data_IF_682758787008
#
_entry.id   IF_682758787008
#
_cell.length_a   1.000
_cell.length_b   1.000
_cell.length_c   1.000
_cell.angle_alpha   90.00
_cell.angle_beta   90.00
_cell.angle_gamma   90.00
#
_symmetry.space_group_name_H-M   'P 1'
#
loop_
_entity.id
_entity.type
_entity.pdbx_description
1 polymer ?
#
# COMPACT_ATOMS: atom_id res chain seq x y z
N UNK A 1 -26.85 29.07 -4.51
CA UNK A 1 -26.08 28.93 -3.28
C UNK A 1 -25.54 27.12 -2.69
N UNK A 2 -26.52 26.81 -3.09
CA UNK A 2 -26.52 24.80 -2.43
C UNK A 2 -25.57 23.91 -3.26
N UNK A 3 -25.49 24.61 -5.07
CA UNK A 3 -24.64 24.50 -5.79
C UNK A 3 -22.99 24.61 -5.35
N UNK A 4 -23.09 25.72 -5.38
CA UNK A 4 -21.86 26.41 -5.18
C UNK A 4 -20.91 25.61 -3.51
N UNK A 5 -21.83 25.65 -2.29
CA UNK A 5 -21.22 24.96 -1.29
C UNK A 5 -21.03 23.75 -1.36
N UNK A 6 -21.78 22.97 -2.03
CA UNK A 6 -21.35 21.23 -2.42
C UNK A 6 -20.52 21.05 -3.78
N UNK A 7 -20.31 22.13 -4.37
CA UNK A 7 -18.62 22.28 -5.49
C UNK A 7 -17.42 22.52 -4.57
N UNK A 8 -17.95 23.65 -3.32
CA UNK A 8 -16.79 24.08 -2.40
C UNK A 8 -16.08 22.57 -1.43
N UNK A 9 -17.28 22.17 -0.35
CA UNK A 9 -17.11 21.09 -0.18
C UNK A 9 -16.15 19.42 -1.00
N UNK A 10 -16.85 19.42 -2.51
CA UNK A 10 -16.19 18.24 -2.99
C UNK A 10 -15.22 19.02 -3.51
N UNK A 11 -14.65 19.81 -3.28
CA UNK A 11 -13.25 20.49 -3.94
C UNK A 11 -12.33 20.56 -2.82
N UNK A 12 -12.82 20.62 -1.37
CA UNK A 12 -12.33 20.31 -0.09
C UNK A 12 -12.15 18.94 0.06
N UNK A 13 -13.12 18.07 -0.02
CA UNK A 13 -12.92 16.70 -0.26
C UNK A 13 -12.17 15.78 -0.75
N UNK A 14 -12.19 16.11 -2.30
CA UNK A 14 -11.20 15.64 -3.24
C UNK A 14 -9.63 16.60 -2.70
N UNK A 15 -9.31 17.64 -2.66
CA UNK A 15 -8.40 18.28 -2.15
C UNK A 15 -7.56 17.49 -0.97
N UNK A 16 -8.27 17.33 0.28
CA UNK A 16 -8.32 16.86 1.36
C UNK A 16 -7.81 15.16 0.50
N UNK A 17 -8.53 14.72 -0.09
CA UNK A 17 -7.94 13.11 -0.72
C UNK A 17 -6.62 12.93 -1.43
N UNK A 18 -7.00 14.07 -2.54
CA UNK A 18 -5.43 14.78 -3.45
C UNK A 18 -4.60 14.55 -2.33
N UNK A 19 -4.69 15.61 -1.22
CA UNK A 19 -3.62 16.01 -0.23
C UNK A 19 -3.16 14.26 0.46
N UNK A 20 -4.17 13.67 1.23
CA UNK A 20 -3.23 12.47 1.85
C UNK A 20 -3.14 11.27 0.83
N UNK A 21 -3.70 11.46 -0.53
CA UNK A 21 -2.91 10.34 -1.16
C UNK A 21 -1.80 10.64 -1.69
N UNK A 22 -1.49 11.80 -1.75
CA UNK A 22 0.15 12.72 -1.87
C UNK A 22 0.77 12.79 -0.08
N UNK A 23 0.78 13.22 0.21
CA UNK A 23 0.98 12.35 1.90
C UNK A 23 1.54 10.95 2.20
N UNK A 24 0.47 10.52 1.76
CA UNK A 24 0.53 8.65 2.54
C UNK A 24 1.47 8.17 1.10
N UNK A 25 1.84 9.03 0.27
CA UNK A 25 2.64 8.11 -0.49
C UNK A 25 4.27 8.67 -0.71
N UNK A 26 4.43 9.76 0.19
CA UNK A 26 5.87 10.38 0.21
C UNK A 26 6.83 10.36 1.19
N UNK A 27 5.99 10.24 2.53
CA UNK A 27 7.08 9.90 4.39
C UNK A 27 7.48 8.29 4.01
N UNK A 28 8.22 8.23 3.42
CA UNK A 28 9.16 6.66 4.30
C UNK A 28 9.15 6.88 5.59
N UNK A 29 8.13 6.30 6.44
CA UNK A 29 8.94 6.44 8.01
C UNK A 29 10.50 5.92 8.23
N UNK A 30 11.12 6.18 9.03
CA UNK A 30 12.11 5.81 9.86
C UNK A 30 12.03 3.93 9.94
N UNK A 31 12.89 3.19 9.31
CA UNK A 31 13.14 1.67 9.45
C UNK A 31 12.37 1.14 11.01
N UNK A 32 12.45 1.47 12.00
CA UNK A 32 12.31 1.75 13.58
C UNK A 32 10.35 2.16 13.39
N UNK A 33 10.45 2.94 13.11
CA UNK A 33 9.16 3.61 13.00
C UNK A 33 7.96 2.72 12.03
N UNK A 34 8.51 2.20 10.82
CA UNK A 34 8.09 1.38 9.94
C UNK A 34 7.49 0.11 10.85
N UNK A 35 8.70 -0.35 11.32
CA UNK A 35 8.01 -1.37 12.25
C UNK A 35 7.28 -1.56 13.16
N UNK A 36 7.83 -0.24 13.78
CA UNK A 36 6.72 -0.03 15.32
C UNK A 36 5.21 0.06 14.59
N UNK A 37 5.14 0.52 13.10
CA UNK A 37 3.65 0.69 12.93
C UNK A 37 3.58 -0.18 12.20
N UNK A 38 3.82 -1.40 11.65
CA UNK A 38 3.70 -2.89 11.09
C UNK A 38 3.02 -3.88 12.35
N UNK A 39 4.28 -3.49 13.36
CA UNK A 39 3.59 -4.11 14.74
C UNK A 39 2.14 -3.69 15.26
N UNK A 40 2.07 -2.52 15.12
CA UNK A 40 1.04 -1.62 15.61
C UNK A 40 -0.54 -1.92 14.51
N UNK A 41 -0.20 -2.27 12.87
CA UNK A 41 -1.49 -3.05 11.58
C UNK A 41 -1.63 -4.19 12.32
N UNK A 42 -1.03 -4.67 12.57
CA UNK A 42 -0.96 -6.34 12.84
C UNK A 42 -1.83 -6.66 13.82
N UNK A 43 -2.10 -5.38 15.01
CA UNK A 43 -3.31 -5.17 16.04
C UNK A 43 -4.73 -4.56 15.24
N UNK A 44 -5.45 -5.36 14.78
CA UNK A 44 -6.47 -5.25 14.73
C UNK A 44 -7.16 -4.24 15.58
N UNK A 45 -7.59 -2.74 15.44
CA UNK A 45 -7.82 -1.79 16.64
C UNK A 45 -9.43 -2.45 17.02
N UNK A 46 -9.78 -2.55 18.20
CA UNK A 46 -11.01 -2.80 18.82
C UNK A 46 -12.14 -2.54 17.86
N UNK A 47 -12.15 -1.40 17.13
CA UNK A 47 -13.22 -0.83 16.42
C UNK A 47 -13.11 -2.19 14.92
N UNK A 48 -11.68 -2.44 14.16
CA UNK A 48 -11.70 -3.30 13.51
C UNK A 48 -12.14 -4.55 13.39
N UNK A 49 -12.14 -5.19 14.83
CA UNK A 49 -12.69 -6.56 15.46
C UNK A 49 -14.06 -6.37 15.48
N UNK A 50 -14.61 -5.27 15.37
CA UNK A 50 -16.22 -4.52 15.94
C UNK A 50 -16.85 -4.83 14.43
N UNK A 51 -16.30 -4.16 13.38
CA UNK A 51 -16.46 -4.30 11.64
C UNK A 51 -16.56 -6.04 11.49
N UNK A 52 -15.76 -6.34 12.00
CA UNK A 52 -15.19 -7.69 11.59
C UNK A 52 -16.66 -8.53 11.85
N UNK A 53 -16.69 -8.48 13.18
CA UNK A 53 -17.61 -9.70 13.39
C UNK A 53 -19.34 -9.11 12.77
N UNK A 54 -19.32 -7.73 12.90
CA UNK A 54 -20.94 -7.10 12.15
C UNK A 54 -20.81 -7.74 10.45
N UNK A 55 -19.64 -7.47 10.10
CA UNK A 55 -20.13 -8.07 8.79
C UNK A 55 -20.03 -9.59 8.22
N UNK A 56 -19.46 -10.06 8.94
CA UNK A 56 -19.29 -11.88 8.81
C UNK A 56 -20.88 -12.39 8.46
N UNK A 57 -21.80 -11.56 9.23
CA UNK A 57 -23.50 -11.95 8.93
C UNK A 57 -23.66 -11.96 7.45
N UNK A 58 -22.72 -11.34 6.62
CA UNK A 58 -22.94 -10.46 5.44
C UNK A 58 -22.40 -10.80 4.48
N UNK A 59 -21.21 -11.26 4.86
CA UNK A 59 -19.89 -11.64 3.63
C UNK A 59 -20.51 -12.70 2.63
N UNK A 60 -20.88 -13.27 3.19
CA UNK A 60 -21.20 -14.59 1.97
C UNK A 60 -22.49 -14.12 0.51
N UNK A 61 -23.34 -13.14 0.91
CA UNK A 61 -23.71 -12.35 0.12
C UNK A 61 -23.24 -11.62 -0.78
N UNK A 62 -22.19 -10.42 -0.31
CA UNK A 62 -21.02 -10.01 -1.12
C UNK A 62 -19.82 -11.16 -1.69
N UNK A 63 -19.65 -12.05 -1.47
CA UNK A 63 -19.08 -13.05 -1.74
C UNK A 63 -19.43 -13.47 -3.31
N UNK A 64 -20.91 -14.02 -3.34
CA UNK A 64 -21.91 -14.53 -4.38
C UNK A 64 -21.95 -13.39 -5.24
N UNK A 65 -22.16 -12.13 -4.93
CA UNK A 65 -22.40 -10.57 -5.85
C UNK A 65 -21.24 -10.66 -6.45
N UNK A 66 -19.48 -10.91 -5.96
CA UNK A 66 -18.71 -10.58 -6.66
C UNK A 66 -18.18 -11.48 -7.82
N UNK A 67 -19.30 -12.73 -7.84
CA UNK A 67 -18.64 -13.73 -9.08
C UNK A 67 -17.20 -14.45 -8.16
N UNK A 68 -16.95 -15.53 -8.81
CA UNK A 68 -15.78 -16.19 -8.65
C UNK A 68 -14.56 -16.12 -9.63
N UNK A 69 -14.24 -15.89 -10.34
CA UNK A 69 -13.47 -14.71 -10.61
C UNK A 69 -12.52 -13.81 -10.01
N UNK A 70 -13.76 -13.04 -9.60
CA UNK A 70 -13.19 -11.75 -8.63
C UNK A 70 -12.89 -12.30 -7.25
N UNK A 71 -13.47 -13.03 -6.68
CA UNK A 71 -12.72 -13.32 -5.83
C UNK A 71 -11.74 -13.89 -6.01
N UNK A 72 -11.41 -15.18 -6.32
CA UNK A 72 -10.23 -15.74 -6.91
C UNK A 72 -9.14 -14.70 -6.96
N UNK A 73 -9.02 -13.81 -7.56
CA UNK A 73 -8.02 -12.48 -8.05
C UNK A 73 -8.15 -12.00 -6.44
N UNK A 74 -9.23 -11.30 -5.74
CA UNK A 74 -8.77 -10.63 -4.49
C UNK A 74 -8.38 -11.71 -3.23
N UNK A 75 -8.57 -12.82 -3.22
CA UNK A 75 -7.68 -14.04 -2.88
C UNK A 75 -6.22 -14.17 -2.65
N UNK A 76 -5.63 -14.10 -4.22
CA UNK A 76 -4.72 -14.20 -4.10
C UNK A 76 -3.78 -13.08 -3.88
N UNK A 77 -4.50 -11.80 -4.45
CA UNK A 77 -4.22 -10.26 -3.60
C UNK A 77 -3.70 -10.56 -2.09
N UNK A 78 -4.56 -11.24 -1.39
CA UNK A 78 -4.56 -11.29 0.03
C UNK A 78 -3.64 -12.19 0.38
N UNK A 79 -3.22 -13.26 -0.36
CA UNK A 79 -2.71 -14.47 -0.21
C UNK A 79 -1.07 -13.82 -0.55
N UNK A 80 -0.82 -13.11 -1.18
CA UNK A 80 0.45 -12.43 -1.37
C UNK A 80 0.88 -11.26 -0.65
N UNK A 81 -0.30 -10.17 0.29
CA UNK A 81 -0.20 -9.83 1.41
C UNK A 81 0.33 -10.40 2.87
N UNK A 82 0.23 -11.90 2.48
CA UNK A 82 0.29 -12.71 3.95
C UNK A 82 -0.97 -12.44 4.80
N UNK A 83 -1.90 -12.40 4.29
CA UNK A 83 -2.81 -12.16 5.77
C UNK A 83 -2.86 -11.71 6.87
N UNK A 84 -2.22 -9.98 6.85
CA UNK A 84 -1.92 -8.80 7.64
C UNK A 84 -2.81 -8.90 8.68
N UNK A 85 -2.82 -9.22 10.06
CA UNK A 85 -3.67 -8.98 10.76
C UNK A 85 -5.06 -9.81 10.80
N UNK A 86 -4.29 -11.37 10.43
CA UNK A 86 -5.46 -12.20 9.82
C UNK A 86 -6.33 -12.06 8.75
N UNK A 87 -6.28 -11.12 8.12
CA UNK A 87 -6.99 -10.81 7.03
C UNK A 87 -7.63 -12.15 5.98
N UNK A 88 -8.60 -12.62 6.40
CA UNK A 88 -9.49 -13.58 5.56
C UNK A 88 -9.86 -13.12 4.19
N UNK A 89 -10.54 -13.61 2.97
CA UNK A 89 -11.32 -13.36 1.74
C UNK A 89 -12.33 -12.82 2.70
N UNK A 90 -12.78 -13.64 3.55
CA UNK A 90 -14.26 -13.08 4.24
C UNK A 90 -14.30 -12.18 5.35
N UNK A 91 -13.19 -11.90 6.20
CA UNK A 91 -12.76 -10.32 6.83
C UNK A 91 -12.55 -9.84 5.74
N UNK A 92 -12.18 -9.30 4.31
CA UNK A 92 -12.14 -8.42 3.56
C UNK A 92 -13.67 -8.44 3.16
N UNK A 93 -14.28 -9.58 2.74
CA UNK A 93 -15.93 -9.26 2.29
C UNK A 93 -16.70 -8.76 3.60
N UNK A 94 -16.61 -8.92 4.89
CA UNK A 94 -17.33 -8.74 5.51
C UNK A 94 -16.96 -6.63 6.13
N UNK A 95 -16.04 -6.53 6.17
CA UNK A 95 -15.91 -4.96 5.93
C UNK A 95 -16.19 -4.18 4.50
N UNK A 96 -16.14 -5.16 3.61
CA UNK A 96 -16.95 -4.44 2.29
C UNK A 96 -18.50 -4.48 2.64
N UNK A 97 -18.72 -5.22 2.95
CA UNK A 97 -20.77 -5.61 3.92
C UNK A 97 -20.80 -3.85 4.43
N UNK A 98 -19.81 -4.29 5.59
CA UNK A 98 -20.06 -2.95 6.61
C UNK A 98 -19.71 -1.63 5.74
N UNK A 99 -18.88 -1.25 5.45
CA UNK A 99 -18.68 -0.31 4.72
C UNK A 99 -20.04 0.45 3.17
N UNK A 100 -20.20 -1.23 2.58
CA UNK A 100 -20.82 -0.97 1.85
C UNK A 100 -22.90 -0.46 2.33
N UNK A 101 -22.70 -1.00 3.10
CA UNK A 101 -24.29 -0.43 4.12
C UNK A 101 -23.93 0.93 4.71
N UNK A 102 -23.13 1.41 4.98
CA UNK A 102 -22.68 2.86 5.77
C UNK A 102 -22.74 3.24 4.80
N UNK A 103 -22.10 3.51 3.61
CA UNK A 103 -21.93 4.08 2.37
C UNK A 103 -23.42 4.33 1.52
N UNK A 104 -24.17 3.12 1.72
CA UNK A 104 -25.59 2.89 1.14
C UNK A 104 -26.37 4.40 1.96
N UNK A 105 -26.32 3.80 3.31
CA UNK A 105 -27.38 4.63 4.23
C UNK A 105 -26.75 5.97 4.33
N UNK A 106 -25.36 6.40 4.13
CA UNK A 106 -25.60 7.55 3.94
C UNK A 106 -25.49 8.72 2.77
N UNK A 107 -25.35 7.61 1.62
CA UNK A 107 -25.86 8.35 0.62
C UNK A 107 -27.90 8.03 0.38
N UNK A 108 -28.44 7.39 1.06
CA UNK A 108 -30.09 7.34 1.00
C UNK A 108 -30.04 8.65 2.09
N UNK A 109 -29.66 8.89 2.56
CA UNK A 109 -30.27 10.41 3.80
C UNK A 109 -29.50 11.67 3.10
N UNK A 110 -28.58 11.40 2.10
CA UNK A 110 -28.58 12.66 0.68
C UNK A 110 -28.97 12.59 0.11
N UNK A 111 -29.36 11.88 -0.36
CA UNK A 111 -30.32 11.91 -1.67
C UNK A 111 -32.33 12.44 -1.09
N UNK A 112 -32.18 11.99 -0.14
CA UNK A 112 -33.54 12.43 0.73
C UNK A 112 -33.48 14.62 0.75
N UNK A 113 -32.07 14.37 0.95
CA UNK A 113 -32.08 16.25 0.93
C UNK A 113 -31.62 16.75 -0.39
N UNK A 114 -31.82 16.20 -1.42
CA UNK A 114 -31.61 16.27 -3.29
C UNK A 114 -29.88 16.54 -3.63
N UNK A 115 -28.94 15.91 -2.85
CA UNK A 115 -27.77 15.88 -3.17
C UNK A 115 -27.25 14.81 -3.44
N UNK A 116 -27.71 14.16 -5.05
CA UNK A 116 -27.66 13.41 -5.57
C UNK A 116 -25.94 13.19 -5.37
N UNK A 117 -25.01 14.36 -6.00
CA UNK A 117 -23.80 14.10 -5.98
C UNK A 117 -22.68 14.06 -5.23
N UNK A 118 -23.68 14.47 -3.74
CA UNK A 118 -22.51 13.93 -2.80
C UNK A 118 -22.91 12.72 -2.08
N UNK A 119 -24.00 11.89 -3.06
CA UNK A 119 -24.44 10.57 -2.33
C UNK A 119 -23.87 9.73 -3.31
N UNK A 120 -23.32 10.03 -4.48
CA UNK A 120 -22.50 9.15 -5.15
C UNK A 120 -21.11 9.20 -5.17
N UNK A 121 -20.65 10.00 -4.18
CA UNK A 121 -19.40 10.35 -4.04
C UNK A 121 -19.27 9.49 -2.55
N UNK A 122 -20.11 9.46 -1.81
CA UNK A 122 -20.16 8.57 -0.25
C UNK A 122 -20.21 7.14 -0.95
N UNK A 123 -20.77 6.96 -1.77
CA UNK A 123 -20.93 5.22 -2.06
C UNK A 123 -19.31 4.98 -2.83
N UNK A 124 -19.42 6.05 -3.56
CA UNK A 124 -17.62 5.54 -4.35
C UNK A 124 -16.32 5.84 -3.51
N UNK A 125 -16.58 6.28 -2.11
CA UNK A 125 -15.47 6.90 -1.32
C UNK A 125 -15.50 5.48 -0.30
N UNK A 126 -16.72 4.92 0.02
CA UNK A 126 -17.13 3.86 0.95
C UNK A 126 -16.71 2.52 0.08
N UNK A 127 -16.39 2.19 -0.79
CA UNK A 127 -16.01 1.17 -1.61
C UNK A 127 -14.77 1.29 -1.69
N UNK A 128 -14.16 2.06 -2.04
CA UNK A 128 -12.37 2.60 -2.41
C UNK A 128 -11.59 2.56 -0.91
N UNK A 129 -11.98 3.04 0.72
CA UNK A 129 -11.65 2.80 1.42
C UNK A 129 -10.77 1.15 1.53
N UNK A 130 -11.69 0.37 1.27
CA UNK A 130 -11.34 -0.78 1.81
C UNK A 130 -10.44 -1.53 1.09
N UNK A 131 -10.26 -1.13 -0.47
CA UNK A 131 -9.48 -1.12 -1.01
C UNK A 131 -8.05 -0.53 -1.23
N UNK A 132 -8.00 0.57 -0.66
CA UNK A 132 -6.62 0.96 -0.66
C UNK A 132 -6.51 0.20 0.76
N UNK A 133 -6.47 -0.12 1.56
CA UNK A 133 -6.40 -0.49 3.18
C UNK A 133 -5.59 -2.06 2.57
N UNK A 134 -6.55 -3.07 2.10
CA UNK A 134 -5.49 -3.96 1.06
C UNK A 134 -4.41 -3.79 0.37
N UNK A 135 -4.48 -2.37 -0.40
CA UNK A 135 -3.03 -2.34 -1.28
C UNK A 135 -2.12 -2.14 -0.30
N UNK A 136 -1.98 -0.75 0.47
CA UNK A 136 -1.11 -0.89 1.52
C UNK A 136 -0.65 -1.76 2.27
N UNK A 137 -1.38 -2.88 2.90
CA UNK A 137 -0.77 -4.00 3.45
C UNK A 137 -0.34 -4.62 2.45
N UNK A 138 -0.14 -4.98 1.27
CA UNK A 138 0.38 -5.74 0.38
C UNK A 138 1.77 -5.16 0.31
N UNK A 139 1.51 -3.63 0.15
CA UNK A 139 3.36 -2.52 -0.42
C UNK A 139 4.04 -2.31 0.70
N UNK A 140 3.56 -2.47 2.12
CA UNK A 140 4.08 -2.46 3.14
C UNK A 140 5.28 -3.87 3.39
N UNK A 141 4.34 -4.80 3.24
CA UNK A 141 4.93 -6.27 3.53
C UNK A 141 6.19 -6.17 2.79
N UNK A 142 5.87 -6.13 1.30
CA UNK A 142 6.76 -6.48 0.30
C UNK A 142 7.93 -5.53 0.95
N UNK A 143 7.53 -4.01 0.97
CA UNK A 143 8.70 -3.13 1.23
C UNK A 143 9.59 -3.77 2.44
N UNK A 144 8.75 -4.46 3.32
CA UNK A 144 10.04 -4.64 4.56
C UNK A 144 10.39 -5.86 4.24
N UNK A 145 10.40 -6.79 3.54
CA UNK A 145 11.08 -8.02 3.08
C UNK A 145 12.00 -7.30 1.91
N UNK A 146 12.03 -6.55 1.01
CA UNK A 146 12.56 -6.06 0.16
C UNK A 146 14.03 -5.69 0.60
N UNK A 147 13.67 -4.55 2.01
CA UNK A 147 14.71 -3.98 3.07
C UNK A 147 15.50 -5.32 3.71
N UNK A 148 14.91 -6.33 4.36
CA UNK A 148 15.77 -7.13 4.74
C UNK A 148 16.39 -8.02 4.17
N UNK A 149 15.55 -8.02 2.81
CA UNK A 149 16.87 -9.02 1.72
C UNK A 149 18.36 -9.69 1.61
N UNK A 150 18.47 -7.81 1.65
CA UNK A 150 20.31 -7.83 1.36
C UNK A 150 21.08 -8.24 2.19
N UNK A 151 20.39 -7.61 3.74
CA UNK A 151 21.45 -8.12 4.69
C UNK A 151 21.21 -9.14 4.96
N UNK A 152 19.81 -10.03 4.54
CA UNK A 152 19.89 -11.64 5.16
C UNK A 152 20.60 -12.03 3.86
N UNK A 153 20.92 -11.52 2.65
CA UNK A 153 21.99 -12.91 1.78
C UNK A 153 23.09 -12.30 2.29
N UNK A 154 23.93 -11.25 2.54
CA UNK A 154 24.61 -11.32 3.36
C UNK A 154 25.31 -11.87 4.31
N UNK A 155 24.30 -12.13 5.33
CA UNK A 155 24.38 -12.96 6.54
C UNK A 155 24.27 -14.85 6.07
N UNK A 156 23.65 -14.84 4.97
CA UNK A 156 24.09 -16.13 4.07
C UNK A 156 24.87 -16.33 3.53
N UNK A 157 25.61 -15.30 2.84
CA UNK A 157 26.99 -15.25 2.56
C UNK A 157 28.10 -16.40 2.94
N UNK A 158 28.11 -15.09 4.35
CA UNK A 158 28.87 -15.00 5.56
C UNK A 158 28.70 -16.38 6.31
N UNK A 159 27.75 -17.06 6.36
CA UNK A 159 27.58 -18.59 7.22
C UNK A 159 27.93 -19.72 6.00
N UNK A 160 27.75 -19.39 4.71
CA UNK A 160 27.79 -20.38 3.71
C UNK A 160 29.34 -20.66 3.74
N UNK A 161 30.23 -19.32 3.36
CA UNK A 161 31.27 -19.20 3.12
C UNK A 161 32.15 -20.03 4.75
N UNK A 162 31.74 -19.84 6.01
CA UNK A 162 32.25 -21.20 6.49
C UNK A 162 32.01 -21.96 6.33
N UNK A 163 31.63 -22.66 5.52
CA UNK A 163 31.52 -23.83 5.35
C UNK A 163 30.38 -25.04 5.73
N UNK A 164 29.51 -24.12 6.09
CA UNK A 164 27.88 -25.04 6.42
C UNK A 164 27.07 -25.29 4.81
N UNK A 165 26.72 -26.31 4.82
CA UNK A 165 25.61 -26.87 4.16
C UNK A 165 24.37 -25.82 3.18
N UNK A 166 24.13 -25.31 1.96
CA UNK A 166 23.24 -24.30 2.00
C UNK A 166 22.14 -24.22 2.78
N UNK A 167 21.67 -25.79 2.62
CA UNK A 167 20.17 -25.99 3.65
C UNK A 167 20.11 -25.28 4.96
N UNK A 168 21.02 -25.81 5.74
CA UNK A 168 21.32 -25.73 7.26
C UNK A 168 21.72 -24.46 7.48
N UNK A 169 22.42 -23.50 6.66
CA UNK A 169 22.98 -22.15 6.12
C UNK A 169 21.65 -21.34 6.68
N UNK A 170 20.66 -21.85 5.37
CA UNK A 170 19.38 -21.44 4.98
C UNK A 170 18.93 -21.43 6.45
N UNK A 171 18.32 -22.57 6.83
CA UNK A 171 17.58 -22.92 8.17
C UNK A 171 18.39 -22.00 9.22
N UNK A 172 19.53 -21.63 9.80
CA UNK A 172 19.91 -21.21 10.87
C UNK A 172 20.24 -19.34 10.79
N UNK A 173 19.93 -18.88 9.79
CA UNK A 173 20.07 -17.77 9.44
C UNK A 173 18.58 -17.50 9.69
N UNK A 174 17.67 -18.15 8.94
CA UNK A 174 16.62 -17.71 8.93
C UNK A 174 15.52 -18.02 10.53
N UNK A 175 16.07 -18.62 11.30
CA UNK A 175 15.90 -18.41 12.52
C UNK A 175 16.40 -16.97 13.44
N UNK A 176 17.43 -16.44 12.84
CA UNK A 176 18.18 -15.33 13.46
C UNK A 176 17.04 -13.87 12.69
N UNK A 177 16.16 -14.37 11.98
CA UNK A 177 15.45 -12.98 11.82
C UNK A 177 13.89 -13.27 11.96
N UNK A 178 13.09 -11.90 12.13
CA UNK A 178 11.65 -11.87 12.60
C UNK A 178 11.12 -10.91 11.46
N UNK A 179 9.83 -10.94 11.34
CA UNK A 179 8.92 -10.68 10.35
C UNK A 179 8.60 -11.15 9.17
N UNK A 180 8.16 -10.99 8.34
CA UNK A 180 7.47 -11.35 6.81
C UNK A 180 8.45 -11.74 6.40
N UNK A 181 9.81 -11.70 6.32
CA UNK A 181 10.50 -12.70 5.35
C UNK A 181 11.11 -13.52 5.99
N UNK A 182 11.00 -13.94 7.25
CA UNK A 182 11.29 -15.15 8.14
C UNK A 182 10.06 -16.21 8.02
N UNK A 183 9.27 -15.54 7.93
CA UNK A 183 7.72 -16.14 8.25
C UNK A 183 7.71 -17.07 6.48
N UNK A 184 7.92 -16.30 5.98
CA UNK A 184 8.18 -17.11 4.21
C UNK A 184 8.88 -18.06 4.21
N UNK A 185 9.96 -17.86 4.38
CA UNK A 185 11.72 -18.22 4.56
C UNK A 185 11.09 -20.08 5.67
N UNK A 186 10.52 -19.69 6.79
CA UNK A 186 9.58 -20.95 7.75
C UNK A 186 8.70 -21.87 6.84
N UNK A 187 7.93 -21.37 5.73
CA UNK A 187 6.88 -22.16 5.33
C UNK A 187 7.62 -22.92 4.29
N UNK A 188 8.96 -22.08 3.48
CA UNK A 188 9.53 -22.55 2.79
C UNK A 188 10.18 -23.78 3.17
N UNK A 189 11.13 -23.72 4.01
CA UNK A 189 11.66 -25.04 5.35
C UNK A 189 10.71 -26.19 5.18
N UNK A 190 9.72 -25.49 6.26
CA UNK A 190 8.39 -26.67 6.06
C UNK A 190 8.45 -27.22 4.92
N UNK A 191 7.75 -26.67 3.60
CA UNK A 191 7.59 -27.36 2.80
C UNK A 191 8.55 -28.53 2.18
N UNK A 192 10.18 -27.84 2.15
CA UNK A 192 11.05 -28.98 2.21
C UNK A 192 11.18 -30.00 2.83
N UNK A 193 10.99 -29.60 4.38
CA UNK A 193 10.87 -30.88 5.80
C UNK A 193 9.55 -31.95 4.95
N UNK A 194 8.67 -31.55 4.47
CA UNK A 194 7.24 -32.52 4.51
C UNK A 194 7.81 -32.93 2.54
N UNK A 195 9.09 -32.98 2.43
CA UNK A 195 9.00 -33.73 0.80
C UNK A 195 9.07 -32.70 -0.15
N UNK A 196 8.83 -31.81 -0.30
CA UNK A 196 8.25 -30.74 -1.82
C UNK A 196 9.64 -30.75 -2.01
N UNK A 197 10.12 -30.87 -3.38
CA UNK A 197 11.51 -30.47 -4.06
C UNK A 197 11.95 -29.09 -3.25
N UNK A 198 13.42 -28.91 -3.44
CA UNK A 198 13.46 -27.75 -3.13
C UNK A 198 13.66 -26.48 -4.25
N UNK A 199 13.66 -26.82 -5.43
CA UNK A 199 12.89 -26.13 -6.58
C UNK A 199 11.47 -25.66 -6.72
N UNK A 200 11.17 -26.44 -6.42
CA UNK A 200 9.35 -26.59 -6.15
C UNK A 200 9.17 -25.09 -5.15
N UNK A 201 9.64 -25.64 -4.16
CA UNK A 201 9.61 -24.72 -2.65
C UNK A 201 9.98 -23.23 -2.92
N UNK A 202 11.08 -23.39 -3.79
CA UNK A 202 11.68 -21.96 -4.07
C UNK A 202 10.88 -21.19 -4.94
N UNK A 203 10.17 -21.99 -6.40
CA UNK A 203 9.08 -21.46 -6.62
C UNK A 203 7.76 -21.34 -6.43
N UNK A 204 7.06 -21.55 -4.97
CA UNK A 204 6.21 -21.11 -4.22
C UNK A 204 6.43 -20.51 -3.60
N UNK A 205 7.87 -20.09 -2.88
CA UNK A 205 8.10 -18.66 -2.25
C UNK A 205 8.25 -17.71 -3.25
N UNK A 206 8.95 -17.80 -4.44
CA UNK A 206 8.71 -16.85 -5.09
C UNK A 206 7.08 -16.44 -5.68
N UNK A 207 6.29 -17.38 -6.56
CA UNK A 207 4.63 -17.14 -6.07
C UNK A 207 3.99 -16.29 -5.20
N UNK A 208 4.50 -16.40 -3.76
CA UNK A 208 3.99 -16.10 -2.74
C UNK A 208 4.26 -15.06 -2.22
N UNK A 209 5.16 -14.31 -2.99
CA UNK A 209 5.95 -12.81 -2.90
C UNK A 209 6.10 -12.54 -4.39
N UNK A 210 5.40 -11.22 -4.55
CA UNK A 210 5.13 -9.97 -5.62
C UNK A 210 6.68 -9.33 -5.35
N UNK A 211 7.62 -9.70 -5.32
CA UNK A 211 8.64 -8.80 -5.02
C UNK A 211 9.89 -9.42 -6.02
N UNK A 212 10.46 -8.14 -6.64
CA UNK A 212 11.49 -8.57 -8.00
C UNK A 212 12.91 -9.54 -7.27
N UNK A 213 13.19 -8.74 -6.09
CA UNK A 213 14.23 -8.88 -5.57
C UNK A 213 14.33 -10.59 -5.23
N UNK A 214 13.19 -11.09 -4.55
CA UNK A 214 12.84 -12.34 -4.14
C UNK A 214 12.81 -13.14 -5.74
N UNK A 215 12.40 -12.43 -6.59
CA UNK A 215 12.51 -13.62 -7.60
C UNK A 215 14.18 -13.81 -8.25
N UNK A 216 14.80 -12.43 -8.31
CA UNK A 216 15.79 -12.68 -8.27
C UNK A 216 16.95 -13.81 -7.68
N UNK A 217 17.06 -13.41 -6.36
CA UNK A 217 17.40 -14.56 -5.25
C UNK A 217 16.90 -16.17 -5.70
N UNK A 218 15.81 -16.46 -5.71
CA UNK A 218 15.03 -17.61 -6.34
C UNK A 218 16.19 -18.05 -7.29
N UNK A 219 16.55 -17.41 -8.48
CA UNK A 219 16.50 -17.56 -9.86
C UNK A 219 18.13 -17.96 -9.78
N UNK A 220 18.98 -17.26 -8.90
CA UNK A 220 20.46 -17.42 -8.52
C UNK A 220 20.81 -18.23 -7.69
N UNK A 221 19.25 -18.95 -6.82
CA UNK A 221 19.52 -20.46 -5.91
C UNK A 221 19.08 -21.45 -7.06
N UNK A 222 18.49 -21.06 -7.68
CA UNK A 222 18.31 -22.67 -8.38
C UNK A 222 19.18 -22.52 -9.77
N UNK A 223 20.27 -21.41 -10.09
CA UNK A 223 21.61 -21.64 -10.97
C UNK A 223 22.93 -21.93 -10.13
N UNK A 224 22.48 -21.81 -8.75
CA UNK A 224 23.68 -21.95 -8.09
C UNK A 224 23.79 -23.34 -7.44
N UNK A 225 22.76 -24.22 -7.42
CA UNK A 225 22.69 -25.57 -7.47
C UNK A 225 23.59 -26.93 -7.98
N UNK A 226 24.57 -26.92 -7.98
CA UNK A 226 25.87 -27.76 -7.69
C UNK A 226 27.16 -26.85 -7.45
N UNK A 227 27.15 -25.50 -7.32
CA UNK A 227 28.59 -25.13 -7.09
C UNK A 227 29.56 -24.87 -5.71
N UNK A 228 28.78 -25.03 -4.61
CA UNK A 228 29.56 -24.29 -3.48
C UNK A 228 29.85 -23.04 -3.63
N UNK A 229 30.81 -22.59 -3.31
CA UNK A 229 32.02 -21.47 -3.56
C UNK A 229 31.27 -20.34 -4.45
N UNK A 230 31.01 -20.56 -5.29
CA UNK A 230 30.29 -19.34 -6.40
C UNK A 230 28.96 -18.84 -6.67
N UNK A 231 28.08 -19.65 -5.65
CA UNK A 231 27.14 -18.86 -5.06
C UNK A 231 27.20 -17.98 -3.68
N UNK A 232 28.33 -18.05 -3.49
CA UNK A 232 28.38 -17.04 -2.21
C UNK A 232 28.74 -15.44 -2.75
N UNK A 233 29.54 -15.71 -4.00
CA UNK A 233 30.01 -14.13 -4.36
C UNK A 233 28.89 -14.43 -5.65
N UNK A 234 28.25 -15.06 -6.11
CA UNK A 234 26.09 -14.80 -6.43
C UNK A 234 25.40 -14.05 -5.35
N UNK A 235 25.34 -14.29 -4.44
CA UNK A 235 24.58 -13.80 -3.20
C UNK A 235 25.02 -12.35 -2.50
N UNK A 236 26.82 -12.33 -2.59
CA UNK A 236 27.23 -10.77 -2.41
C UNK A 236 27.06 -10.16 -3.53
N UNK A 237 26.95 -10.92 -4.98
CA UNK A 237 26.91 -9.63 -6.06
C UNK A 237 25.13 -9.31 -6.29
N UNK A 238 24.64 -9.82 -5.62
CA UNK A 238 22.63 -9.69 -5.64
C UNK A 238 22.17 -8.78 -4.44
N UNK A 239 22.87 -8.69 -3.65
CA UNK A 239 22.83 -8.15 -2.01
C UNK A 239 24.00 -6.50 -2.26
N UNK A 240 24.46 -6.50 -3.43
CA UNK A 240 25.14 -5.48 -3.47
C UNK A 240 24.53 -4.46 -4.95
N UNK A 241 23.91 -5.76 -5.36
CA UNK A 241 22.71 -4.87 -7.08
C UNK A 241 21.33 -4.31 -5.77
N UNK A 242 21.13 -4.95 -5.18
CA UNK A 242 19.84 -4.57 -4.46
C UNK A 242 19.89 -3.40 -3.62
N UNK A 243 21.20 -3.30 -3.29
CA UNK A 243 21.60 -1.78 -2.22
C UNK A 243 21.69 -0.63 -3.45
N UNK A 244 22.39 -1.06 -4.16
CA UNK A 244 22.64 -0.14 -5.19
C UNK A 244 21.72 0.55 -5.95
N UNK A 245 20.31 -0.67 -6.12
CA UNK A 245 18.82 0.11 -6.65
C UNK A 245 17.69 0.65 -5.90
N UNK A 246 18.21 0.24 -4.85
CA UNK A 246 17.83 1.11 -3.37
C UNK A 246 18.48 2.49 -3.29
N UNK A 247 19.51 2.57 -3.27
CA UNK A 247 20.29 4.11 -3.55
C UNK A 247 19.65 4.93 -4.50
N UNK A 248 19.63 3.95 -5.46
CA UNK A 248 19.34 4.74 -7.03
C UNK A 248 17.51 5.64 -6.95
N UNK A 249 16.76 4.52 -6.08
CA UNK A 249 15.53 4.68 -5.97
C UNK A 249 15.23 5.82 -4.84
N UNK A 250 15.88 5.67 -4.07
CA UNK A 250 16.08 6.85 -3.01
C UNK A 250 16.38 8.58 -3.71
N UNK A 251 17.25 8.29 -4.42
CA UNK A 251 17.83 9.69 -5.29
C UNK A 251 16.94 10.10 -6.14
N UNK A 252 16.33 9.19 -7.03
CA UNK A 252 15.06 9.40 -7.84
C UNK A 252 14.14 10.22 -7.31
N UNK A 253 13.48 9.33 -6.35
CA UNK A 253 12.75 9.96 -4.87
C UNK A 253 12.75 11.23 -4.68
N UNK A 254 13.75 12.10 -4.08
CA UNK A 254 14.37 13.01 -3.53
C UNK A 254 14.31 14.40 -4.75
N UNK A 255 15.54 13.73 -5.92
CA UNK A 255 15.40 14.61 -7.39
C UNK A 255 13.91 15.06 -7.74
N UNK A 256 12.84 13.84 -7.33
CA UNK A 256 11.33 14.14 -7.76
C UNK A 256 10.39 14.61 -6.44
N UNK A 257 11.24 15.25 -5.31
CA UNK A 257 10.17 16.25 -4.27
C UNK A 257 10.84 17.11 -4.92
N UNK A 258 11.41 18.12 -5.22
CA UNK A 258 11.66 19.57 -5.53
C UNK A 258 10.53 20.02 -6.48
N UNK A 259 10.49 19.23 -7.91
CA UNK A 259 9.47 19.58 -8.36
C UNK A 259 8.00 19.67 -8.33
N UNK A 260 7.51 18.53 -7.40
CA UNK A 260 6.45 18.60 -6.73
C UNK A 260 6.15 19.36 -6.05
N UNK A 261 6.83 19.68 -5.00
CA UNK A 261 7.10 21.23 -3.56
C UNK A 261 6.69 22.50 -4.85
N UNK A 262 7.40 22.31 -5.98
CA UNK A 262 7.35 23.91 -6.64
C UNK A 262 5.89 23.73 -7.32
N UNK A 263 5.53 22.96 -7.78
CA UNK A 263 4.01 22.38 -8.32
C UNK A 263 2.63 22.68 -7.32
N UNK A 264 2.72 22.55 -5.89
CA UNK A 264 1.95 22.47 -5.02
C UNK A 264 2.04 24.37 -4.37
N UNK A 265 2.84 24.89 -4.47
CA UNK A 265 3.12 26.05 -3.82
C UNK A 265 2.56 26.66 -5.22
N UNK A 266 3.13 26.77 -6.04
CA UNK A 266 2.45 27.78 -7.35
C UNK A 266 0.95 27.63 -7.66
N UNK A 267 0.14 26.19 -7.53
CA UNK A 267 -1.15 25.94 -7.48
C UNK A 267 -1.75 26.44 -6.53
N UNK A 268 -1.39 26.25 -5.13
CA UNK A 268 -2.15 27.11 -3.97
C UNK A 268 -1.66 28.50 -3.33
N UNK A 269 -0.76 28.83 -4.28
CA UNK A 269 -0.37 30.44 -3.40
C UNK A 269 -0.69 31.47 -4.88
N UNK A 270 -0.93 31.37 -6.17
CA UNK A 270 -1.43 32.03 -7.19
C UNK A 270 -2.87 32.43 -7.06
N UNK A 271 -3.46 31.10 -6.94
CA UNK A 271 -5.05 31.93 -6.63
C UNK A 271 -5.54 32.53 -5.74
N UNK A 272 -4.65 32.20 -4.25
CA UNK A 272 -4.23 33.30 -3.22
C UNK A 272 -4.22 34.04 -3.55
N UNK A 273 -3.16 34.57 -4.27
CA UNK A 273 -2.85 35.80 -4.57
C UNK A 273 -3.89 36.76 -5.07
N UNK A 274 -4.21 35.93 -6.45
CA UNK A 274 -5.51 36.74 -6.98
C UNK A 274 -7.26 36.84 -6.44
N UNK A 275 -6.94 35.87 -5.68
CA UNK A 275 -8.61 36.57 -4.83
C UNK A 275 -8.22 37.48 -3.75
N UNK A 276 -7.23 37.52 -2.99
CA UNK A 276 -6.47 38.95 -1.91
C UNK A 276 -6.53 40.22 -2.74
N UNK A 277 -5.89 39.88 -3.83
CA UNK A 277 -5.65 40.98 -5.34
C UNK A 277 -7.02 41.76 -5.13
N UNK A 278 -7.94 40.70 -6.04
CA UNK A 278 -9.40 40.77 -6.36
C UNK A 278 -10.41 41.56 -5.58
N UNK A 279 -9.98 41.21 -4.37
CA UNK A 279 -11.28 41.49 -3.08
C UNK A 279 -10.61 42.87 -2.69
N UNK A 280 -9.26 43.09 -2.25
CA UNK A 280 -8.70 44.24 -1.82
C UNK A 280 -9.00 44.90 -2.94
N UNK A 281 -8.79 44.85 -4.59
CA UNK A 281 -9.30 45.82 -5.20
C UNK A 281 -10.82 46.30 -5.60
N UNK A 282 -12.17 45.59 -5.26
CA UNK A 282 -13.25 45.57 -5.10
C UNK A 282 -13.43 46.62 -3.91
N UNK A 283 -13.00 46.42 -2.70
CA UNK A 283 -13.18 46.65 -1.31
C UNK A 283 -12.46 48.00 -1.11
N UNK A 284 -11.33 48.15 -1.86
CA UNK A 284 -10.30 49.28 -1.65
C UNK A 284 -10.56 50.53 -2.78
N UNK A 285 -10.77 50.27 -3.92
CA UNK A 285 -11.63 51.22 -4.92
C UNK A 285 -12.87 52.16 -4.85
N UNK A 286 -13.79 51.32 -4.20
CA UNK A 286 -15.38 51.49 -4.32
C UNK A 286 -15.33 51.34 -5.74
N UNK A 287 -14.93 51.03 -6.08
CA UNK A 287 -15.78 50.97 -7.91
C UNK A 287 -16.41 50.12 -8.48
N UNK A 288 -17.71 50.17 -8.81
CA UNK A 288 -18.67 49.56 -9.30
C UNK A 288 -18.59 48.64 -10.09
N UNK A 289 -18.30 47.23 -10.45
CA UNK A 289 -18.15 46.27 -11.47
C UNK A 289 -19.60 46.63 -12.24
N UNK A 290 -20.26 47.01 -12.25
CA UNK A 290 -21.07 47.22 -12.74
C UNK A 290 -21.16 48.35 -13.97
N UNK A 291 -20.35 49.26 -13.70
CA UNK A 291 -19.88 50.20 -14.67
C UNK A 291 -18.81 49.77 -15.88
N UNK A 292 -17.94 48.69 -15.43
CA UNK A 292 -17.43 48.48 -16.37
C UNK A 292 -17.58 47.02 -17.30
N UNK A 293 -18.61 45.95 -17.17
CA UNK A 293 -18.70 45.03 -18.19
C UNK A 293 -20.14 45.77 -18.61
N UNK A 294 -20.51 46.75 -18.76
CA UNK A 294 -21.54 47.24 -20.15
C UNK A 294 -22.86 46.27 -19.65
N UNK A 295 -23.38 46.62 -18.73
CA UNK A 295 -25.16 45.98 -18.71
C UNK A 295 -25.79 47.27 -18.68
N UNK A 296 -27.02 47.21 -19.66
CA UNK A 296 -27.51 49.09 -19.66
C UNK A 296 -28.85 48.57 -18.17
N UNK A 297 -29.06 49.90 -18.16
CA UNK A 297 -30.07 49.76 -16.70
C UNK A 297 -31.31 48.75 -16.83
#
# INVERSE_FOLDING_TARGET
>A
MGLLFAALMGLSVYGVFLGIRMYRAEVKLPSDLAVALEVGATRTTAVGSAVDRLGMRWAPAVLRMMGPERVNRKRRRIDLAGNPGGLTIDRYAARRAVYGILGAVAAFVMLLGGHWIIALLMVAFALFWVEVGIWSAVQIRRDHIERTLPDFLDVLAVVVSAGLGFRQALDRVADKYEGPWADELRITLRQMDMGVSRRQAFEELRRRNDSEQVAMFVTALQQGEELGAPIVDTLIAIAADMRRTDAQNARRKAARAVPKATFAVTTFLLPGTLILLSVGFVYGANLDFGGFLGGPK
#
